data_IF_064143727972
#
_entry.id   IF_064143727972
#
_cell.length_a   1.000
_cell.length_b   1.000
_cell.length_c   1.000
_cell.angle_alpha   90.00
_cell.angle_beta   90.00
_cell.angle_gamma   90.00
#
_symmetry.space_group_name_H-M   'P 1'
#
loop_
_entity.id
_entity.type
_entity.pdbx_description
1 polymer ?
#
# COMPACT_ATOMS: atom_id res chain seq x y z
N UNK A 1 -21.28 -10.61 -17.60
CA UNK A 1 -20.26 -9.38 -17.33
C UNK A 1 -21.05 -8.58 -17.01
N UNK A 2 -21.00 -7.69 -15.21
CA UNK A 2 -21.82 -6.59 -14.59
C UNK A 2 -20.78 -5.48 -15.47
N UNK A 3 -22.18 -4.41 -15.30
CA UNK A 3 -21.81 -2.75 -15.36
C UNK A 3 -22.06 -2.41 -14.58
N UNK A 4 -20.73 -0.98 -14.31
CA UNK A 4 -20.75 -0.35 -13.72
C UNK A 4 -20.53 0.91 -14.18
N UNK A 5 -21.48 1.95 -12.99
CA UNK A 5 -20.64 3.71 -13.33
C UNK A 5 -19.46 4.04 -13.74
N UNK A 6 -19.03 4.32 -14.68
CA UNK A 6 -18.07 5.21 -14.80
C UNK A 6 -17.23 5.84 -13.95
N UNK A 7 -18.17 6.32 -12.73
CA UNK A 7 -17.62 7.16 -11.77
C UNK A 7 -17.54 6.68 -10.59
N UNK A 8 -18.07 5.34 -10.03
CA UNK A 8 -17.70 4.13 -9.01
C UNK A 8 -16.63 3.93 -9.50
N UNK A 9 -16.23 3.54 -10.93
CA UNK A 9 -14.53 2.88 -10.87
C UNK A 9 -13.46 3.52 -10.88
N UNK A 10 -14.09 5.16 -11.52
CA UNK A 10 -12.86 6.26 -11.05
C UNK A 10 -12.80 6.81 -9.71
N UNK A 11 -13.74 6.54 -9.02
CA UNK A 11 -13.62 6.92 -7.37
C UNK A 11 -12.59 5.64 -6.96
N UNK A 12 -13.32 4.40 -7.17
CA UNK A 12 -12.23 3.05 -6.45
C UNK A 12 -11.00 3.43 -6.28
N UNK A 13 -10.82 3.36 -8.08
CA UNK A 13 -9.12 3.36 -8.51
C UNK A 13 -8.13 4.26 -7.55
N UNK A 14 -8.77 5.76 -7.67
CA UNK A 14 -8.22 7.07 -7.14
C UNK A 14 -8.08 6.43 -5.80
N UNK A 15 -8.83 6.26 -4.89
CA UNK A 15 -8.42 5.71 -3.66
C UNK A 15 -8.13 4.57 -3.12
N UNK A 16 -8.17 3.94 -4.40
CA UNK A 16 -6.90 2.48 -3.98
C UNK A 16 -5.46 3.05 -4.12
N UNK A 17 -5.01 3.40 -5.82
CA UNK A 17 -3.78 4.09 -5.81
C UNK A 17 -3.55 5.21 -4.89
N UNK A 18 -4.21 6.05 -4.19
CA UNK A 18 -3.57 7.12 -3.16
C UNK A 18 -3.08 6.15 -1.74
N UNK A 19 -3.94 4.97 -1.60
CA UNK A 19 -3.24 4.08 -0.18
C UNK A 19 -2.52 3.34 -0.94
N UNK A 20 -2.31 2.62 -2.11
CA UNK A 20 -0.82 2.30 -2.55
C UNK A 20 0.25 2.78 -2.58
N UNK A 21 0.04 4.46 -2.82
CA UNK A 21 1.25 5.33 -2.80
C UNK A 21 1.56 5.18 -1.59
N UNK A 22 1.04 5.65 -0.38
CA UNK A 22 1.07 5.55 0.67
C UNK A 22 1.96 4.41 1.56
N UNK A 23 1.54 3.20 0.57
CA UNK A 23 2.15 2.18 0.83
C UNK A 23 3.95 1.99 0.50
N UNK A 24 3.67 2.44 -0.76
CA UNK A 24 4.95 1.98 -1.32
C UNK A 24 6.17 3.40 -0.54
N UNK A 25 5.37 4.73 0.13
CA UNK A 25 6.19 5.66 0.91
C UNK A 25 6.67 5.28 1.79
N UNK A 26 6.18 4.46 2.68
CA UNK A 26 6.48 3.65 3.97
C UNK A 26 7.67 2.82 3.83
N UNK A 27 7.56 2.02 2.51
CA UNK A 27 8.46 0.99 2.22
C UNK A 27 9.47 1.09 1.83
N UNK A 28 9.16 2.28 1.30
CA UNK A 28 11.25 3.25 0.75
C UNK A 28 11.64 3.50 1.78
N UNK A 29 11.06 3.54 3.03
CA UNK A 29 11.66 4.19 4.53
C UNK A 29 13.12 5.26 4.41
N UNK A 30 13.51 5.12 5.62
CA UNK A 30 14.39 5.91 5.32
C UNK A 30 15.76 5.53 5.90
N UNK A 31 16.75 5.88 4.57
CA UNK A 31 18.52 5.42 4.23
C UNK A 31 18.98 5.45 5.90
N UNK A 32 19.51 4.11 5.95
CA UNK A 32 20.30 4.12 7.24
C UNK A 32 21.55 3.06 7.01
N UNK A 33 22.49 3.57 8.20
CA UNK A 33 23.36 2.12 7.94
C UNK A 33 23.80 1.56 9.35
N UNK A 34 23.94 -0.02 8.97
CA UNK A 34 24.17 -1.17 9.88
C UNK A 34 25.68 -1.33 10.31
N UNK A 35 25.72 -1.03 11.35
CA UNK A 35 27.16 -1.44 11.96
C UNK A 35 27.32 -2.93 12.26
N UNK A 36 27.94 -4.02 11.33
CA UNK A 36 27.82 -5.48 11.34
C UNK A 36 29.39 -5.51 12.22
N UNK A 37 29.12 -6.75 12.35
CA UNK A 37 31.15 -7.52 12.59
C UNK A 37 31.93 -7.68 11.65
N UNK A 38 31.19 -7.05 10.18
CA UNK A 38 32.21 -7.36 8.82
C UNK A 38 32.24 -5.86 8.05
N UNK A 39 31.72 -4.86 9.00
CA UNK A 39 31.60 -3.38 8.69
C UNK A 39 30.47 -2.99 8.31
N UNK A 40 30.41 -1.57 7.79
CA UNK A 40 28.67 -0.34 8.22
C UNK A 40 28.31 -1.24 6.47
N UNK A 41 27.01 -1.43 6.83
CA UNK A 41 26.09 -1.81 5.69
C UNK A 41 25.08 -1.00 4.98
N UNK A 42 24.67 -0.38 4.16
CA UNK A 42 23.37 0.28 4.29
C UNK A 42 22.37 -0.61 4.42
N UNK A 43 21.15 -0.10 4.33
CA UNK A 43 19.89 -0.55 5.25
C UNK A 43 18.52 0.46 4.70
N UNK A 44 17.42 0.20 5.23
CA UNK A 44 16.28 0.92 5.05
C UNK A 44 15.50 0.97 6.58
N UNK A 45 15.52 2.02 7.00
CA UNK A 45 14.57 1.94 8.36
C UNK A 45 13.25 1.86 8.28
N UNK A 46 12.47 1.23 8.56
CA UNK A 46 11.06 0.97 8.26
C UNK A 46 10.30 0.62 10.04
N UNK A 47 9.37 1.80 9.86
CA UNK A 47 8.88 1.26 11.25
C UNK A 47 7.82 0.28 11.02
N UNK A 48 7.88 -1.21 11.66
CA UNK A 48 6.73 -2.26 11.49
C UNK A 48 5.32 -1.48 11.58
N UNK A 49 4.97 -0.92 12.61
CA UNK A 49 3.38 0.05 13.20
C UNK A 49 2.96 0.67 11.77
N UNK A 50 3.92 1.62 11.24
CA UNK A 50 3.49 2.14 10.15
C UNK A 50 2.91 1.14 8.66
N UNK A 51 3.71 0.22 8.87
CA UNK A 51 3.74 -1.15 7.71
C UNK A 51 2.62 -1.46 7.73
N UNK A 52 2.32 -2.49 9.17
CA UNK A 52 1.25 -2.87 9.53
C UNK A 52 -0.20 -1.97 9.06
N UNK A 53 -0.13 -1.23 9.41
CA UNK A 53 -1.75 0.40 9.03
C UNK A 53 -1.39 0.07 7.22
N UNK A 54 -0.51 0.60 7.02
CA UNK A 54 -0.65 1.19 5.35
C UNK A 54 -0.64 -0.50 4.64
N UNK A 55 -0.82 -1.65 4.90
CA UNK A 55 -0.58 -2.81 4.16
C UNK A 55 -2.53 -3.09 4.90
N UNK A 56 -2.85 -2.60 5.99
CA UNK A 56 -4.31 -2.93 6.40
C UNK A 56 -5.32 -2.17 5.24
N UNK A 57 -4.63 -0.92 5.34
CA UNK A 57 -5.52 0.05 4.18
C UNK A 57 -5.58 -0.29 2.77
N UNK A 58 -4.71 -0.87 2.27
CA UNK A 58 -4.51 -1.23 0.97
C UNK A 58 -5.70 -2.33 1.11
N UNK A 59 -5.34 -3.33 1.96
CA UNK A 59 -6.28 -4.44 1.70
C UNK A 59 -7.98 -4.18 1.94
N UNK A 60 -8.15 -3.05 2.44
CA UNK A 60 -9.59 -2.45 2.54
C UNK A 60 -10.39 -2.37 1.68
N UNK A 61 -9.06 -1.38 0.58
CA UNK A 61 -9.41 -0.71 -0.53
C UNK A 61 -9.85 -1.97 -1.67
N UNK A 62 -8.83 -3.42 -1.34
CA UNK A 62 -9.05 -4.36 -2.02
C UNK A 62 -10.28 -4.96 -1.69
N UNK A 63 -10.85 -4.99 -0.70
CA UNK A 63 -11.55 -5.63 0.16
C UNK A 63 -13.35 -4.89 -0.76
N UNK A 64 -12.70 -3.49 -0.70
CA UNK A 64 -13.80 -2.54 -1.69
C UNK A 64 -14.68 -2.53 -2.92
N UNK A 65 -13.19 -2.41 -3.93
CA UNK A 65 -13.26 -2.81 -4.97
C UNK A 65 -13.76 -4.24 -5.35
N UNK A 66 -12.98 -5.18 -4.97
CA UNK A 66 -13.79 -6.95 -4.60
C UNK A 66 -14.99 -6.90 -4.49
N UNK A 67 -15.97 -6.41 -3.83
CA UNK A 67 -17.19 -6.08 -3.04
C UNK A 67 -18.56 -5.30 -3.88
N UNK A 68 -17.77 -4.82 -5.05
CA UNK A 68 -18.41 -3.52 -5.24
C UNK A 68 -18.29 -4.05 -7.06
N UNK A 69 -16.75 -4.44 -7.29
CA UNK A 69 -17.08 -4.87 -9.10
C UNK A 69 -17.29 -6.35 -9.51
N UNK A 70 -16.32 -7.07 -7.97
CA UNK A 70 -15.84 -8.31 -8.44
C UNK A 70 -17.02 -9.14 -8.01
N UNK A 71 -18.77 -8.78 -7.86
CA UNK A 71 -19.77 -9.56 -7.96
C UNK A 71 -20.17 -9.20 -9.41
N UNK A 72 -19.97 -10.39 -9.99
CA UNK A 72 -20.78 -10.17 -11.33
C UNK A 72 -20.37 -11.52 -12.27
#
# INVERSE_FOLDING_TARGET
>A
MAVHSKKEVEELVHRFAERYEALLEIMRGKETEKLTASGIIPGLSVKAADIRFAVDDVATALKEIKSRLGKG
#
